data_IF_857821691328
#
_entry.id   IF_857821691328
#
_cell.length_a   1.000
_cell.length_b   1.000
_cell.length_c   1.000
_cell.angle_alpha   90.00
_cell.angle_beta   90.00
_cell.angle_gamma   90.00
#
_symmetry.space_group_name_H-M   'P 1'
#
loop_
_entity.id
_entity.type
_entity.pdbx_description
1 polymer ?
#
# COMPACT_ATOMS: atom_id res chain seq x y z
N UNK A 1 22.57 7.74 -35.50
CA UNK A 1 24.00 6.59 -35.45
C UNK A 1 23.69 6.19 -33.73
N UNK A 2 24.01 5.05 -33.42
CA UNK A 2 23.94 5.26 -31.63
C UNK A 2 25.73 5.53 -31.26
N UNK A 3 26.38 6.30 -30.63
CA UNK A 3 27.28 7.01 -30.08
C UNK A 3 27.95 6.05 -29.54
N UNK A 4 29.13 5.78 -29.24
CA UNK A 4 30.15 4.94 -28.43
C UNK A 4 30.33 5.22 -27.52
N UNK A 5 30.19 6.09 -26.78
CA UNK A 5 29.21 6.42 -25.28
C UNK A 5 28.08 5.63 -24.59
N UNK A 6 27.39 5.55 -25.56
CA UNK A 6 26.02 5.01 -25.13
C UNK A 6 26.37 3.39 -25.21
N UNK A 7 27.17 2.89 -26.08
CA UNK A 7 27.06 1.88 -26.35
C UNK A 7 28.02 1.06 -25.22
N UNK A 8 28.99 2.37 -24.76
CA UNK A 8 30.03 1.61 -23.52
C UNK A 8 29.06 1.76 -22.29
N UNK A 9 28.34 2.91 -21.86
CA UNK A 9 27.13 2.52 -20.70
C UNK A 9 26.66 1.33 -20.65
N UNK A 10 25.60 1.31 -21.78
CA UNK A 10 24.77 0.11 -21.81
C UNK A 10 25.10 -1.02 -21.70
N UNK A 11 25.92 -1.53 -22.64
CA UNK A 11 26.38 -2.64 -22.32
C UNK A 11 27.80 -3.47 -21.32
N UNK A 12 29.04 -2.23 -21.20
CA UNK A 12 29.96 -2.58 -20.31
C UNK A 12 29.61 -1.97 -18.83
N UNK A 13 28.30 -1.97 -18.52
CA UNK A 13 27.84 -1.49 -16.78
C UNK A 13 27.45 -3.15 -16.94
N UNK A 14 26.62 -3.64 -17.09
CA UNK A 14 25.88 -4.72 -17.28
C UNK A 14 27.28 -6.21 -17.31
N UNK A 15 28.35 -5.81 -18.39
CA UNK A 15 29.06 -6.91 -18.32
C UNK A 15 30.12 -7.43 -17.84
N UNK A 16 30.40 -9.19 -17.45
CA UNK A 16 30.52 -9.57 -16.55
C UNK A 16 32.50 -9.72 -16.39
N UNK A 17 32.36 -9.33 -17.47
CA UNK A 17 33.93 -9.24 -17.88
C UNK A 17 34.83 -7.68 -17.73
N UNK A 18 33.76 -6.81 -17.22
CA UNK A 18 34.66 -5.59 -16.91
C UNK A 18 34.05 -4.90 -15.57
N UNK A 19 35.60 -4.30 -15.06
CA UNK A 19 35.36 -3.96 -13.73
C UNK A 19 34.69 -2.42 -13.60
N UNK A 20 33.59 -2.30 -13.96
CA UNK A 20 33.14 -1.23 -13.90
C UNK A 20 32.93 -0.35 -12.87
N UNK A 21 33.69 0.82 -12.01
CA UNK A 21 33.99 1.39 -11.34
C UNK A 21 35.24 1.99 -11.53
N UNK A 22 36.10 2.43 -10.09
CA UNK A 22 37.29 3.47 -9.95
C UNK A 22 38.68 3.03 -10.46
N UNK A 23 38.58 1.44 -11.68
CA UNK A 23 39.55 1.08 -12.63
C UNK A 23 39.10 0.51 -13.74
N UNK A 24 38.15 1.59 -14.84
CA UNK A 24 37.73 0.44 -16.01
C UNK A 24 38.15 0.30 -16.54
N UNK A 25 38.57 -1.00 -16.74
CA UNK A 25 39.45 -2.09 -17.61
C UNK A 25 38.20 -3.24 -18.38
N UNK A 26 38.33 -3.70 -18.89
CA UNK A 26 37.75 -4.30 -19.51
C UNK A 26 38.17 -6.06 -20.09
N UNK A 27 38.07 -6.85 -19.21
CA UNK A 27 39.22 -8.07 -19.45
C UNK A 27 39.41 -8.89 -20.81
N UNK A 28 38.02 -8.95 -21.53
CA UNK A 28 38.01 -9.26 -22.86
C UNK A 28 39.16 -8.71 -23.81
N UNK A 29 39.22 -7.48 -24.04
CA UNK A 29 40.06 -6.53 -24.72
C UNK A 29 41.30 -6.42 -24.13
N UNK A 30 41.41 -6.67 -22.43
CA UNK A 30 42.57 -6.14 -21.82
C UNK A 30 43.17 -4.86 -21.56
N UNK A 31 41.85 -3.31 -21.93
CA UNK A 31 42.25 -2.45 -22.30
C UNK A 31 41.41 -1.32 -21.31
N UNK A 32 41.45 -0.28 -21.14
CA UNK A 32 41.07 1.03 -20.71
C UNK A 32 39.37 1.20 -21.35
N UNK A 33 38.03 0.56 -20.41
CA UNK A 33 37.07 0.57 -21.47
C UNK A 33 36.95 1.65 -22.33
N UNK A 34 37.06 3.19 -22.38
CA UNK A 34 37.38 4.00 -23.48
C UNK A 34 37.92 3.75 -24.32
N UNK A 35 39.17 3.17 -24.49
CA UNK A 35 40.50 2.83 -25.39
C UNK A 35 39.44 1.69 -26.23
N UNK A 36 38.41 0.77 -26.08
CA UNK A 36 37.65 -0.01 -26.58
C UNK A 36 36.99 0.60 -27.91
N UNK A 37 37.39 -0.11 -29.57
CA UNK A 37 36.97 0.32 -30.59
C UNK A 37 36.12 0.02 -31.25
N UNK A 38 36.41 -1.97 -30.57
CA UNK A 38 34.74 -2.60 -31.04
C UNK A 38 34.78 -3.92 -29.82
N UNK A 39 33.70 -4.36 -29.89
CA UNK A 39 33.18 -5.46 -28.83
C UNK A 39 32.10 -6.31 -29.57
N UNK A 40 32.30 -7.40 -29.55
CA UNK A 40 31.55 -8.76 -29.93
C UNK A 40 29.73 -8.10 -29.19
N UNK A 41 30.35 -7.82 -27.62
CA UNK A 41 28.66 -7.52 -27.48
C UNK A 41 27.96 -6.74 -27.43
N UNK A 42 28.59 -5.46 -27.97
CA UNK A 42 27.99 -4.14 -28.51
C UNK A 42 27.17 -4.58 -29.87
N UNK A 43 27.90 -5.23 -30.68
CA UNK A 43 27.70 -5.71 -32.20
C UNK A 43 26.38 -6.71 -32.05
N UNK A 44 26.46 -7.30 -30.98
CA UNK A 44 25.49 -8.33 -30.34
C UNK A 44 23.82 -7.47 -29.98
N UNK A 45 24.52 -6.33 -29.17
CA UNK A 45 23.50 -4.75 -29.14
C UNK A 45 22.48 -4.25 -29.98
N UNK A 46 23.28 -4.45 -31.00
CA UNK A 46 23.13 -3.25 -32.05
C UNK A 46 22.05 -4.10 -32.73
N UNK A 47 22.56 -5.24 -33.06
CA UNK A 47 21.50 -6.47 -33.83
C UNK A 47 20.20 -6.33 -33.47
N UNK A 48 20.48 -6.74 -31.64
CA UNK A 48 19.13 -6.95 -30.99
C UNK A 48 18.24 -5.37 -30.82
N UNK A 49 18.93 -4.14 -31.08
CA UNK A 49 18.18 -2.96 -31.55
C UNK A 49 17.90 -2.38 -32.68
N UNK A 50 18.23 -3.34 -33.77
CA UNK A 50 17.58 -3.34 -35.14
C UNK A 50 17.07 -4.93 -35.51
N UNK A 51 16.88 -5.56 -34.53
CA UNK A 51 15.93 -6.43 -34.74
C UNK A 51 14.54 -6.14 -33.46
N UNK A 52 14.46 -5.15 -33.23
CA UNK A 52 13.78 -4.65 -32.36
C UNK A 52 12.33 -3.91 -33.10
N UNK A 53 10.95 -4.58 -32.97
CA UNK A 53 10.28 -4.61 -34.44
C UNK A 53 9.59 -2.72 -34.10
N UNK A 54 10.57 -2.11 -34.89
CA UNK A 54 9.69 -0.70 -35.75
C UNK A 54 8.37 -0.83 -35.15
N UNK A 55 7.84 -0.32 -34.51
CA UNK A 55 6.27 -0.18 -34.30
C UNK A 55 6.19 1.22 -35.29
N UNK A 56 6.37 0.76 -36.60
CA UNK A 56 5.59 1.73 -37.96
C UNK A 56 4.09 1.41 -37.77
N UNK A 57 3.73 2.60 -37.37
CA UNK A 57 2.11 3.30 -37.66
C UNK A 57 1.50 2.85 -39.00
N UNK A 58 1.03 2.00 -39.46
CA UNK A 58 -0.11 1.10 -40.83
C UNK A 58 -0.97 0.38 -40.10
N UNK A 59 -1.80 1.53 -40.52
CA UNK A 59 -3.20 1.18 -40.67
C UNK A 59 -3.74 -0.21 -41.13
N UNK A 60 -3.59 -1.24 -40.93
CA UNK A 60 -4.52 -2.78 -41.66
C UNK A 60 -5.94 -2.89 -40.61
N UNK A 61 -6.49 -2.88 -41.48
CA UNK A 61 -8.51 -3.18 -41.16
C UNK A 61 -8.32 -4.56 -41.05
N UNK A 62 -8.72 -4.75 -39.76
CA UNK A 62 -8.90 -6.32 -39.34
C UNK A 62 -8.11 -7.08 -38.41
N UNK A 63 -7.69 -7.20 -37.30
CA UNK A 63 -7.45 -7.82 -36.45
C UNK A 63 -7.47 -7.39 -34.81
N UNK A 64 -8.64 -7.66 -34.47
CA UNK A 64 -8.84 -7.40 -33.14
C UNK A 64 -7.40 -7.60 -32.20
N UNK A 65 -6.37 -6.86 -32.05
CA UNK A 65 -5.38 -6.47 -30.66
C UNK A 65 -6.01 -6.16 -29.99
N UNK A 66 -6.29 -7.15 -28.73
CA UNK A 66 -6.74 -6.93 -27.23
C UNK A 66 -5.46 -5.56 -26.59
N UNK A 67 -5.80 -3.87 -26.34
CA UNK A 67 -5.46 -3.04 -26.78
C UNK A 67 -4.74 -2.91 -25.35
N UNK A 68 -3.29 -2.01 -25.60
CA UNK A 68 -2.52 -2.15 -24.51
C UNK A 68 -3.02 -0.61 -23.68
N UNK A 69 -4.43 -1.24 -23.54
CA UNK A 69 -5.12 -0.02 -22.63
C UNK A 69 -5.58 -0.43 -20.94
N UNK A 70 -5.14 -1.59 -20.94
CA UNK A 70 -5.41 -2.50 -20.21
C UNK A 70 -4.82 -2.57 -18.91
N UNK A 71 -3.67 -1.65 -18.86
CA UNK A 71 -2.79 -1.27 -18.04
C UNK A 71 -3.25 -0.35 -17.04
N UNK A 72 -4.30 0.33 -17.36
CA UNK A 72 -4.83 1.90 -16.55
C UNK A 72 -5.68 1.39 -15.93
N UNK A 73 -6.88 0.21 -16.79
CA UNK A 73 -7.92 -0.10 -16.09
C UNK A 73 -7.72 -1.37 -14.94
N UNK A 74 -6.75 -2.42 -14.93
CA UNK A 74 -6.41 -2.71 -13.75
C UNK A 74 -5.60 -1.68 -12.47
N UNK A 75 -5.51 -0.73 -12.63
CA UNK A 75 -4.71 0.65 -11.87
C UNK A 75 -5.63 0.15 -10.47
N UNK A 76 -6.83 0.49 -10.99
CA UNK A 76 -7.74 1.04 -9.57
C UNK A 76 -7.82 -0.15 -8.38
N UNK A 77 -8.21 -1.93 -9.53
CA UNK A 77 -8.32 -2.87 -8.65
C UNK A 77 -7.12 -3.24 -7.95
N UNK A 78 -6.06 -2.86 -8.23
CA UNK A 78 -4.40 -3.67 -7.39
C UNK A 78 -4.41 -2.47 -6.71
N UNK A 79 -5.07 -1.08 -6.18
CA UNK A 79 -5.07 -0.26 -5.28
C UNK A 79 -5.67 -0.58 -4.34
N UNK A 80 -6.96 -0.73 -4.71
CA UNK A 80 -7.90 -1.41 -3.72
C UNK A 80 -7.77 -2.58 -3.04
N UNK A 81 -6.93 -3.43 -3.58
CA UNK A 81 -6.63 -4.57 -2.95
C UNK A 81 -5.68 -4.56 -1.85
N UNK A 82 -4.75 -3.54 -2.08
CA UNK A 82 -3.49 -3.35 -1.08
C UNK A 82 -4.47 -2.31 -0.10
N UNK A 83 -5.31 -1.56 -0.19
CA UNK A 83 -5.97 -0.88 0.83
C UNK A 83 -6.76 -1.27 1.96
N UNK A 84 -6.89 -2.67 0.96
CA UNK A 84 -7.92 -3.79 1.96
C UNK A 84 -6.82 -4.51 2.82
N UNK A 85 -5.76 -4.76 2.33
CA UNK A 85 -4.60 -5.05 3.17
C UNK A 85 -4.36 -4.56 4.08
N UNK A 86 -4.13 -3.23 3.90
CA UNK A 86 -4.06 -2.56 4.93
C UNK A 86 -4.83 -2.48 6.07
N UNK A 87 -6.12 -1.86 5.95
CA UNK A 87 -7.61 -1.67 6.38
C UNK A 87 -7.48 -2.75 7.31
N UNK A 88 -7.31 -4.54 6.62
CA UNK A 88 -7.45 -5.88 7.68
C UNK A 88 -6.06 -5.69 8.25
N UNK A 89 -4.67 -4.89 8.02
CA UNK A 89 -4.11 -5.51 8.94
C UNK A 89 -3.88 -4.18 10.16
N UNK A 90 -4.33 -3.48 10.14
CA UNK A 90 -4.72 -2.33 11.10
C UNK A 90 -5.85 -2.43 11.91
N UNK A 91 -6.72 -3.23 11.68
CA UNK A 91 -7.88 -3.40 12.44
C UNK A 91 -7.36 -3.66 13.62
N UNK A 92 -6.51 -4.18 14.56
CA UNK A 92 -6.31 -5.05 15.33
C UNK A 92 -5.98 -2.95 16.46
N UNK A 93 -5.36 -2.26 15.39
CA UNK A 93 -5.00 -1.22 16.27
C UNK A 93 -5.74 -0.17 15.92
N UNK A 94 -6.68 -0.51 15.19
CA UNK A 94 -8.11 0.45 15.08
C UNK A 94 -9.04 -0.05 16.23
N UNK A 95 -9.26 -1.31 16.76
CA UNK A 95 -10.09 -1.19 18.14
C UNK A 95 -9.01 -0.69 19.70
N UNK A 96 -7.68 -0.63 19.58
CA UNK A 96 -7.17 -0.52 20.39
C UNK A 96 -7.11 1.39 20.78
N UNK A 97 -7.22 1.80 19.65
CA UNK A 97 -6.98 3.52 19.58
C UNK A 97 -8.44 4.11 19.81
N UNK A 98 -9.90 3.24 19.07
CA UNK A 98 -10.90 3.22 19.42
C UNK A 98 -11.33 3.47 21.06
N UNK A 99 -10.71 1.94 21.62
CA UNK A 99 -10.88 2.11 23.35
C UNK A 99 -10.32 3.78 24.33
N UNK A 100 -8.65 3.64 23.42
CA UNK A 100 -7.84 4.91 24.00
C UNK A 100 -8.97 6.27 23.88
N UNK A 101 -9.45 6.61 22.52
CA UNK A 101 -9.99 7.88 22.08
C UNK A 101 -10.94 7.89 23.61
N UNK A 102 -11.86 6.69 23.30
CA UNK A 102 -13.47 6.48 24.56
C UNK A 102 -13.15 6.92 25.75
N UNK A 103 -11.95 6.17 26.25
CA UNK A 103 -11.37 6.49 27.63
C UNK A 103 -10.96 8.25 27.73
N UNK A 104 -10.46 8.67 26.70
CA UNK A 104 -10.16 10.18 27.05
C UNK A 104 -12.01 10.86 27.11
N UNK A 105 -12.47 10.61 26.14
CA UNK A 105 -13.38 11.23 25.90
C UNK A 105 -14.52 10.88 27.41
N UNK A 106 -14.04 10.04 27.82
CA UNK A 106 -15.01 9.79 29.54
C UNK A 106 -14.04 10.72 30.43
N UNK A 107 -13.16 10.82 30.51
CA UNK A 107 -12.20 11.35 31.73
C UNK A 107 -12.61 12.72 31.27
N UNK A 108 -12.70 13.32 30.16
CA UNK A 108 -12.61 14.97 29.49
C UNK A 108 -14.07 15.11 30.22
N UNK A 109 -14.98 14.30 30.49
CA UNK A 109 -16.82 14.33 30.72
C UNK A 109 -16.33 15.23 32.56
N UNK A 110 -16.09 13.80 32.98
CA UNK A 110 -15.87 13.76 34.75
C UNK A 110 -14.98 15.02 35.04
N UNK A 111 -14.21 15.10 34.32
CA UNK A 111 -13.37 16.77 34.96
C UNK A 111 -13.92 17.70 35.11
N UNK A 112 -15.14 17.89 34.29
CA UNK A 112 -15.63 19.36 34.13
C UNK A 112 -16.64 19.61 35.02
N UNK A 113 -17.48 18.52 35.74
CA UNK A 113 -18.69 18.58 36.61
C UNK A 113 -18.30 18.83 38.07
N UNK A 114 -16.96 18.43 37.99
CA UNK A 114 -16.50 18.38 39.51
C UNK A 114 -15.86 19.60 40.31
N UNK A 115 -15.70 20.54 39.60
CA UNK A 115 -15.40 21.70 40.27
C UNK A 115 -16.19 23.27 40.86
N UNK A 116 -17.77 22.60 40.67
CA UNK A 116 -18.59 23.00 41.20
C UNK A 116 -19.15 22.86 42.75
N UNK A 117 -18.33 22.64 43.58
CA UNK A 117 -18.27 22.51 44.98
C UNK A 117 -18.88 23.53 45.95
N UNK A 118 -19.63 23.50 46.89
CA UNK A 118 -20.34 24.79 47.33
C UNK A 118 -18.93 26.13 47.89
N UNK A 119 -17.68 25.57 47.94
CA UNK A 119 -16.87 26.74 48.33
C UNK A 119 -16.47 27.32 47.64
N UNK A 120 -17.32 27.59 46.40
CA UNK A 120 -16.97 28.29 44.97
C UNK A 120 -17.42 29.91 44.95
N UNK A 121 -17.82 30.35 46.45
CA UNK A 121 -18.58 31.22 46.23
C UNK A 121 -17.83 33.12 46.03
N UNK A 122 -16.61 32.96 45.88
CA UNK A 122 -16.00 34.32 45.56
C UNK A 122 -14.95 34.26 44.07
N UNK A 123 -15.46 35.08 42.15
CA UNK A 123 -15.30 34.98 41.84
C UNK A 123 -13.43 36.12 42.06
N UNK A 124 -12.62 35.89 41.84
CA UNK A 124 -11.31 36.75 42.15
C UNK A 124 -11.22 36.67 40.74
N UNK A 125 -11.80 38.07 40.18
CA UNK A 125 -11.34 38.55 38.70
C UNK A 125 -9.91 38.56 37.80
N UNK A 126 -9.39 37.22 37.62
CA UNK A 126 -8.33 37.47 37.04
C UNK A 126 -8.29 37.02 35.07
N UNK A 127 -7.98 37.54 34.45
CA UNK A 127 -7.66 37.44 32.95
C UNK A 127 -8.68 36.34 32.04
N UNK A 128 -8.62 36.75 30.92
CA UNK A 128 -9.53 36.24 29.97
C UNK A 128 -9.29 34.91 29.87
N UNK A 129 -10.23 34.00 30.16
CA UNK A 129 -9.85 32.52 29.95
C UNK A 129 -10.55 31.92 28.96
N UNK A 130 -11.40 32.69 28.38
CA UNK A 130 -11.97 32.32 27.27
C UNK A 130 -11.53 30.83 26.24
N UNK A 131 -10.11 30.98 25.62
CA UNK A 131 -9.81 30.46 24.80
C UNK A 131 -8.81 29.32 25.34
N UNK A 132 -8.75 29.03 26.37
CA UNK A 132 -8.45 27.59 26.65
C UNK A 132 -9.53 26.82 26.95
N UNK A 133 -11.03 27.07 26.83
CA UNK A 133 -11.86 26.32 26.64
C UNK A 133 -12.40 25.91 25.50
N UNK A 134 -12.17 26.93 24.59
CA UNK A 134 -12.35 26.67 23.00
C UNK A 134 -11.46 26.07 22.37
N UNK A 135 -9.85 25.68 22.79
CA UNK A 135 -9.54 24.73 22.15
C UNK A 135 -9.18 23.40 22.75
N UNK A 136 -9.82 23.35 23.72
CA UNK A 136 -10.53 22.16 24.64
C UNK A 136 -12.02 21.17 23.73
N UNK A 137 -12.51 22.61 23.25
CA UNK A 137 -13.78 22.11 22.92
C UNK A 137 -13.08 21.36 20.91
N UNK A 138 -12.33 22.35 20.39
CA UNK A 138 -12.15 22.05 19.00
C UNK A 138 -11.28 20.73 19.61
N UNK A 139 -10.61 20.28 20.14
CA UNK A 139 -9.84 18.95 20.87
C UNK A 139 -10.42 17.32 21.35
N UNK A 140 -11.69 17.80 21.67
CA UNK A 140 -12.71 16.95 21.66
C UNK A 140 -13.45 16.81 19.84
N UNK A 141 -13.57 17.97 19.29
CA UNK A 141 -14.48 17.31 18.45
C UNK A 141 -13.86 16.63 17.54
N UNK A 142 -12.15 17.06 16.99
CA UNK A 142 -11.70 16.44 16.48
C UNK A 142 -11.24 15.06 16.73
N UNK A 143 -11.51 14.35 18.08
CA UNK A 143 -11.37 13.16 18.70
C UNK A 143 -12.27 12.60 18.62
N UNK A 144 -13.84 13.05 18.18
CA UNK A 144 -14.75 12.49 17.69
C UNK A 144 -15.04 11.99 16.83
N UNK A 145 -14.57 13.16 15.45
CA UNK A 145 -14.61 12.83 14.46
C UNK A 145 -13.86 12.02 14.20
N UNK A 146 -12.52 11.79 14.67
CA UNK A 146 -11.63 10.40 14.58
C UNK A 146 -12.32 9.21 14.64
N UNK A 147 -13.03 9.01 16.45
CA UNK A 147 -13.58 8.15 16.49
C UNK A 147 -14.52 7.53 15.41
N UNK A 148 -15.45 8.30 15.48
CA UNK A 148 -16.34 7.97 14.19
C UNK A 148 -16.15 7.46 13.35
N UNK A 149 -14.58 7.57 12.11
CA UNK A 149 -14.20 7.70 11.36
C UNK A 149 -13.55 6.69 11.47
N UNK A 150 -13.54 5.85 12.70
CA UNK A 150 -12.30 4.50 12.75
C UNK A 150 -13.87 3.49 12.94
N UNK A 151 -14.93 3.82 13.79
CA UNK A 151 -15.88 2.84 14.03
C UNK A 151 -16.70 2.44 12.59
N UNK A 152 -17.08 3.57 11.49
CA UNK A 152 -17.35 3.32 10.11
C UNK A 152 -16.29 2.46 9.72
N UNK A 153 -15.27 3.01 9.83
CA UNK A 153 -13.80 1.18 8.98
C UNK A 153 -13.87 -0.01 9.49
N UNK A 154 -14.48 -0.15 11.11
CA UNK A 154 -14.44 -1.35 11.06
C UNK A 154 -16.02 -2.02 11.25
N UNK A 155 -17.16 -1.10 10.99
CA UNK A 155 -18.10 -1.49 10.46
C UNK A 155 -18.33 -2.24 9.37
N UNK A 156 -17.77 -1.35 8.39
CA UNK A 156 -17.27 -1.77 6.72
C UNK A 156 -16.87 -3.23 6.59
N UNK A 157 -15.68 -3.02 7.80
CA UNK A 157 -14.23 -4.80 7.29
C UNK A 157 -15.62 -6.00 8.40
N UNK A 158 -16.42 -5.58 9.32
CA UNK A 158 -17.34 -6.79 9.95
C UNK A 158 -18.07 -7.07 9.17
N UNK A 159 -19.30 -6.45 8.46
CA UNK A 159 -20.05 -6.49 7.18
C UNK A 159 -19.53 -7.19 5.88
N UNK A 160 -17.99 -7.12 5.80
CA UNK A 160 -17.53 -7.32 4.66
C UNK A 160 -17.19 -9.29 5.59
N UNK A 161 -16.69 -9.37 6.68
CA UNK A 161 -16.21 -10.28 6.45
C UNK A 161 -17.65 -11.51 6.91
N UNK A 162 -18.63 -10.96 6.99
CA UNK A 162 -20.35 -11.92 7.27
C UNK A 162 -20.41 -12.31 5.72
N UNK A 163 -19.82 -11.86 4.46
CA UNK A 163 -20.00 -12.14 3.05
C UNK A 163 -19.47 -13.53 2.60
N UNK A 164 -18.07 -13.82 3.60
CA UNK A 164 -17.17 -14.90 3.19
C UNK A 164 -17.52 -15.94 3.82
N UNK A 165 -18.05 -17.05 2.91
CA UNK A 165 -18.76 -18.02 2.85
C UNK A 165 -17.75 -19.52 3.49
N UNK A 166 -16.25 -19.41 2.87
CA UNK A 166 -15.36 -20.37 3.01
C UNK A 166 -15.25 -20.30 4.39
N UNK A 167 -15.13 -21.46 5.27
CA UNK A 167 -14.93 -21.51 5.98
C UNK A 167 -13.60 -21.35 6.81
N UNK A 168 -12.49 -21.89 6.02
CA UNK A 168 -10.66 -21.16 5.51
C UNK A 168 -10.67 -20.09 5.34
N UNK A 169 -11.20 -19.30 4.86
CA UNK A 169 -11.47 -17.91 4.25
C UNK A 169 -11.38 -16.92 5.36
N UNK A 170 -12.30 -17.63 5.57
CA UNK A 170 -12.83 -16.53 7.09
C UNK A 170 -12.19 -16.76 8.46
N UNK A 171 -11.88 -17.91 8.49
CA UNK A 171 -10.36 -18.20 9.74
C UNK A 171 -9.41 -17.06 9.44
N UNK A 172 -8.86 -17.30 8.80
CA UNK A 172 -8.11 -16.59 7.61
C UNK A 172 -7.75 -15.14 8.34
N UNK A 173 -9.18 -14.97 7.93
CA UNK A 173 -9.60 -13.43 7.89
C UNK A 173 -9.59 -13.03 9.30
N UNK A 174 -10.54 -13.25 10.46
CA UNK A 174 -10.60 -13.46 11.96
C UNK A 174 -9.16 -13.90 12.50
N UNK A 175 -8.34 -14.39 12.22
CA UNK A 175 -7.24 -14.45 12.82
C UNK A 175 -6.01 -13.16 12.20
N UNK A 176 -6.00 -12.71 11.45
CA UNK A 176 -5.94 -11.25 10.85
C UNK A 176 -6.32 -9.94 11.63
N UNK A 177 -7.42 -10.02 11.68
CA UNK A 177 -8.32 -9.16 12.18
C UNK A 177 -7.47 -9.39 13.65
N UNK A 178 -7.42 -10.06 13.93
CA UNK A 178 -7.09 -10.38 15.66
C UNK A 178 -5.99 -9.76 15.78
N UNK A 179 -4.93 -9.53 14.85
CA UNK A 179 -3.43 -9.30 14.51
C UNK A 179 -2.38 -10.33 14.68
N UNK A 180 -3.03 -11.80 14.69
CA UNK A 180 -2.04 -13.10 14.14
C UNK A 180 -0.88 -13.00 13.27
N UNK A 181 0.41 -13.70 13.44
CA UNK A 181 1.41 -13.44 12.43
C UNK A 181 0.85 -14.46 11.44
N UNK A 182 0.94 -14.21 9.90
CA UNK A 182 1.05 -15.21 9.23
C UNK A 182 1.63 -16.60 8.82
N UNK A 183 2.41 -17.20 9.81
CA UNK A 183 3.09 -18.53 10.00
C UNK A 183 2.71 -18.75 11.31
N UNK A 184 2.08 -18.31 12.48
CA UNK A 184 0.91 -18.49 13.38
C UNK A 184 -0.28 -19.36 12.67
N UNK A 185 -1.01 -18.57 11.43
CA UNK A 185 -2.01 -19.36 10.84
C UNK A 185 -2.06 -20.14 10.37
N UNK A 186 -0.90 -20.42 9.14
CA UNK A 186 -1.22 -21.19 8.28
C UNK A 186 -0.54 -22.71 9.08
N UNK A 187 0.18 -22.43 10.48
CA UNK A 187 0.02 -23.47 11.26
C UNK A 187 -0.80 -23.85 11.72
N UNK A 188 -1.44 -23.32 12.32
CA UNK A 188 -3.14 -23.49 13.18
C UNK A 188 -3.86 -23.92 11.87
N UNK A 189 -3.86 -23.76 10.71
CA UNK A 189 -4.61 -24.76 9.66
C UNK A 189 -3.90 -25.49 9.02
N UNK A 190 -2.76 -26.33 8.98
CA UNK A 190 -2.12 -27.24 8.72
C UNK A 190 -1.61 -27.42 7.60
N UNK A 191 -1.83 -25.85 6.28
CA UNK A 191 -1.02 -25.80 5.15
C UNK A 191 0.19 -25.14 5.35
N UNK A 192 0.21 -25.74 4.00
CA UNK A 192 1.75 -24.49 3.42
C UNK A 192 1.76 -23.81 2.98
N UNK A 193 2.97 -22.76 2.99
CA UNK A 193 2.97 -21.42 3.09
C UNK A 193 2.19 -20.94 1.97
N UNK A 194 3.11 -21.58 0.55
CA UNK A 194 2.51 -21.34 -0.75
C UNK A 194 0.70 -21.21 -1.19
N UNK A 195 -0.10 -22.26 -0.28
CA UNK A 195 -1.65 -22.81 -0.12
C UNK A 195 -1.98 -21.33 0.88
N UNK A 196 -1.72 -21.03 1.79
CA UNK A 196 -2.06 -20.14 2.96
C UNK A 196 -1.97 -18.58 2.28
N UNK A 197 -1.18 -18.27 1.36
CA UNK A 197 -0.66 -17.22 0.64
C UNK A 197 -1.79 -16.79 -0.85
N UNK A 198 -2.66 -18.12 -1.38
CA UNK A 198 -3.39 -18.20 -2.04
C UNK A 198 -4.96 -18.05 -1.50
N UNK A 199 -4.72 -18.75 -0.47
CA UNK A 199 -6.32 -18.39 0.64
C UNK A 199 -6.48 -17.18 0.99
N UNK A 200 -5.22 -16.21 1.50
CA UNK A 200 -5.32 -15.23 1.86
C UNK A 200 -5.62 -14.33 0.77
N UNK A 201 -5.20 -14.87 -0.39
CA UNK A 201 -5.67 -13.54 -1.43
C UNK A 201 -6.77 -13.69 -1.89
N UNK A 202 -7.38 -14.90 -1.71
CA UNK A 202 -8.65 -15.10 -2.31
C UNK A 202 -9.30 -14.47 -1.09
N UNK A 203 -9.69 -14.26 -0.21
CA UNK A 203 -10.29 -13.99 1.13
C UNK A 203 -10.31 -12.43 0.82
N UNK A 204 -8.51 -11.86 0.51
CA UNK A 204 -8.74 -9.86 0.82
C UNK A 204 -8.91 -9.89 -0.20
N UNK A 205 -9.55 -10.40 -1.85
CA UNK A 205 -9.93 -9.97 -3.21
C UNK A 205 -11.95 -10.07 -2.53
N UNK A 206 -12.38 -11.28 -1.80
CA UNK A 206 -13.61 -11.18 -1.80
C UNK A 206 -14.03 -10.07 -0.49
N UNK A 207 -12.79 -9.65 0.49
CA UNK A 207 -13.14 -8.27 1.08
C UNK A 207 -13.28 -6.96 0.64
N UNK A 208 -12.24 -7.08 -0.55
CA UNK A 208 -12.41 -5.78 -1.27
C UNK A 208 -13.17 -5.48 -2.00
N UNK A 209 -13.94 -7.21 -2.70
CA UNK A 209 -15.39 -6.60 -3.79
C UNK A 209 -16.39 -6.05 -2.71
N UNK A 210 -16.25 -6.83 -1.45
CA UNK A 210 -17.43 -6.55 -0.17
C UNK A 210 -17.38 -5.11 0.48
N UNK A 211 -16.20 -4.70 0.12
CA UNK A 211 -16.25 -3.09 0.90
C UNK A 211 -16.26 -2.03 -0.57
N UNK A 212 -15.62 -2.28 -1.25
CA UNK A 212 -15.42 -1.24 -2.37
C UNK A 212 -15.94 -1.41 -4.13
N UNK A 213 -16.74 -2.87 -4.03
CA UNK A 213 -17.55 -3.17 -4.95
C UNK A 213 -18.60 -2.21 -6.27
N UNK A 214 -18.72 -0.71 -5.11
CA UNK A 214 -19.80 -0.08 -6.11
C UNK A 214 -18.54 1.02 -6.86
N UNK A 215 -17.70 1.17 -6.29
CA UNK A 215 -16.13 1.91 -6.59
C UNK A 215 -15.65 0.98 -7.38
N UNK A 216 -15.44 -0.19 -7.55
CA UNK A 216 -15.12 -0.94 -8.38
C UNK A 216 -15.94 -0.84 -9.91
N UNK A 217 -16.90 -0.93 -9.67
CA UNK A 217 -17.91 -0.79 -10.73
C UNK A 217 -18.17 0.53 -11.63
N UNK A 218 -17.75 1.81 -10.92
CA UNK A 218 -17.51 3.03 -11.67
C UNK A 218 -16.68 3.31 -12.10
N UNK A 219 -15.47 2.63 -11.86
CA UNK A 219 -14.28 2.61 -12.74
C UNK A 219 -13.90 2.00 -13.74
N UNK A 220 -14.76 0.76 -14.46
CA UNK A 220 -14.87 0.46 -15.67
C UNK A 220 -15.71 0.93 -16.80
#
# INVERSE_FOLDING_TARGET
MIDKSMLMEAVCEGCPATCWGKRTHCQVHDLHIGKVEACPEWDRYLLQQENKPRLSVQKEPGKKRESLSDWNELAPALSIVQKTEEEIRDYSYMQIEIARIQRYLREAGEGMVSQYGLDSALPKGQGVHSDKTHAEAVRRERKQKRLKSLQDKIERINRAVETIRSEQERLIVEALLDGEKNNGIAKTLGVSRQRYYEIKRSAVMKMAWAMYGDEMQQTG
#
